data_IF_394283992727
#
_entry.id   IF_394283992727
#
_cell.length_a   1.000
_cell.length_b   1.000
_cell.length_c   1.000
_cell.angle_alpha   90.00
_cell.angle_beta   90.00
_cell.angle_gamma   90.00
#
_symmetry.space_group_name_H-M   'P 1'
#
loop_
_entity.id
_entity.type
_entity.pdbx_description
1 polymer ?
#
# COMPACT_ATOMS: atom_id res chain seq x y z
N UNK A 1 4.06 -12.63 -34.77
CA UNK A 1 5.27 -12.40 -33.74
C UNK A 1 4.39 -11.04 -33.11
N UNK A 2 4.15 -11.46 -31.92
CA UNK A 2 2.91 -10.72 -30.72
C UNK A 2 3.77 -10.54 -29.85
N UNK A 3 4.10 -9.63 -29.39
CA UNK A 3 4.65 -8.68 -28.39
C UNK A 3 4.18 -8.73 -27.36
N UNK A 4 4.53 -9.68 -26.51
CA UNK A 4 4.15 -9.97 -25.01
C UNK A 4 3.42 -8.45 -24.38
N UNK A 5 2.54 -8.63 -23.73
CA UNK A 5 1.66 -7.46 -23.07
C UNK A 5 2.62 -7.61 -21.97
N UNK A 6 3.22 -6.86 -21.50
CA UNK A 6 3.83 -6.46 -20.19
C UNK A 6 2.51 -6.79 -19.11
N UNK A 7 2.48 -7.48 -18.14
CA UNK A 7 1.43 -7.97 -16.99
C UNK A 7 1.29 -6.50 -16.07
N UNK A 8 1.12 -5.29 -16.25
CA UNK A 8 1.02 -3.76 -15.22
C UNK A 8 -0.17 -4.74 -14.72
N UNK A 9 -0.23 -4.09 -13.25
CA UNK A 9 -1.21 -4.52 -12.12
C UNK A 9 -2.63 -4.49 -12.67
N UNK A 10 -3.46 -5.32 -13.17
CA UNK A 10 -5.14 -4.70 -13.80
C UNK A 10 -5.48 -3.60 -13.27
N UNK A 11 -5.74 -2.52 -14.11
CA UNK A 11 -6.16 -1.18 -13.82
C UNK A 11 -5.09 0.26 -13.62
N UNK A 12 -3.68 -0.27 -14.15
CA UNK A 12 -2.76 1.25 -13.65
C UNK A 12 -2.78 2.05 -15.30
N UNK A 13 -2.97 2.70 -14.57
CA UNK A 13 -2.83 4.04 -15.92
C UNK A 13 -1.68 4.02 -16.67
N UNK A 14 -1.77 3.93 -18.22
CA UNK A 14 -0.76 4.19 -19.31
C UNK A 14 -0.01 5.74 -19.12
N UNK A 15 -1.09 6.31 -18.81
CA UNK A 15 -0.75 7.84 -18.79
C UNK A 15 -1.31 8.73 -17.89
N UNK A 16 -0.85 9.73 -17.69
CA UNK A 16 -1.69 10.84 -16.81
C UNK A 16 -1.24 11.96 -16.81
N UNK A 17 -2.22 12.84 -17.29
CA UNK A 17 -2.04 14.70 -17.79
C UNK A 17 -2.19 15.04 -16.25
N UNK A 18 -1.69 16.07 -16.92
CA UNK A 18 -1.48 17.22 -15.36
C UNK A 18 -0.76 16.36 -13.90
N UNK A 19 0.12 15.68 -13.91
CA UNK A 19 0.81 14.66 -13.06
C UNK A 19 1.27 15.70 -12.01
N UNK A 20 0.62 15.33 -10.68
CA UNK A 20 0.88 15.85 -9.31
C UNK A 20 1.86 14.58 -8.66
N UNK A 21 2.76 14.48 -8.68
CA UNK A 21 3.43 13.35 -8.44
C UNK A 21 4.03 13.96 -7.06
N UNK A 22 4.05 12.69 -5.84
CA UNK A 22 4.07 12.43 -4.38
C UNK A 22 5.52 11.60 -4.48
N UNK A 23 6.24 11.62 -3.87
CA UNK A 23 7.62 10.74 -3.81
C UNK A 23 7.15 10.52 -1.93
N UNK A 24 7.17 9.30 -1.87
CA UNK A 24 6.90 8.41 -0.27
C UNK A 24 8.12 7.93 -0.37
N UNK A 25 8.97 7.88 1.43
CA UNK A 25 9.62 6.95 1.65
C UNK A 25 9.63 6.10 2.39
N UNK A 26 8.21 5.54 2.64
CA UNK A 26 7.57 4.65 3.76
C UNK A 26 6.43 3.45 3.33
N UNK A 27 6.60 2.28 3.28
CA UNK A 27 5.87 1.34 2.89
C UNK A 27 4.26 1.63 2.81
N UNK A 28 3.40 1.01 1.82
CA UNK A 28 2.28 1.29 1.50
C UNK A 28 2.17 -0.58 2.14
N UNK A 29 2.45 -1.02 3.02
CA UNK A 29 2.17 -2.28 3.81
C UNK A 29 2.04 -2.20 5.15
N UNK A 30 0.98 -3.70 5.87
CA UNK A 30 0.72 -3.95 7.07
C UNK A 30 2.06 -3.51 7.74
N UNK A 31 2.29 -2.91 8.71
CA UNK A 31 2.95 -2.71 9.50
C UNK A 31 3.89 -4.47 9.99
N UNK A 32 4.91 -4.29 9.77
CA UNK A 32 5.84 -5.89 10.31
C UNK A 32 5.79 -5.52 11.60
N UNK A 33 4.99 -6.37 12.51
CA UNK A 33 4.93 -6.59 13.69
C UNK A 33 6.75 -6.81 14.44
N UNK A 34 7.30 -5.17 14.67
CA UNK A 34 8.53 -5.55 15.58
C UNK A 34 8.54 -6.97 16.90
N UNK A 35 9.47 -7.43 16.90
CA UNK A 35 9.40 -8.36 17.78
C UNK A 35 8.82 -8.84 18.83
N UNK A 36 8.23 -7.31 19.37
CA UNK A 36 7.92 -7.52 20.85
C UNK A 36 6.54 -7.47 21.04
N UNK A 37 5.43 -7.04 19.89
CA UNK A 37 3.99 -7.31 19.52
C UNK A 37 3.59 -8.21 18.89
N UNK A 38 3.80 -9.12 20.04
CA UNK A 38 3.32 -10.52 20.17
C UNK A 38 1.62 -10.07 20.61
N UNK A 39 0.90 -10.18 19.43
CA UNK A 39 -0.80 -10.35 19.40
C UNK A 39 -1.01 -11.48 19.75
N UNK A 40 -1.60 -11.78 21.34
CA UNK A 40 -2.34 -12.74 21.72
C UNK A 40 -3.52 -12.99 21.27
N UNK A 41 -3.69 -13.50 20.01
CA UNK A 41 -5.13 -14.14 19.91
C UNK A 41 -5.76 -15.18 21.03
N UNK A 42 -6.26 -14.62 21.71
CA UNK A 42 -7.18 -15.71 22.45
C UNK A 42 -8.36 -16.13 22.32
N UNK A 43 -8.91 -15.36 21.23
CA UNK A 43 -10.32 -15.84 20.21
C UNK A 43 -10.29 -15.87 18.71
N UNK A 44 -11.41 -16.29 18.76
CA UNK A 44 -11.44 -16.41 16.88
C UNK A 44 -12.12 -14.95 16.15
N UNK A 45 -12.93 -14.35 17.20
CA UNK A 45 -13.49 -12.93 16.69
C UNK A 45 -12.43 -11.69 17.11
N UNK A 46 -11.23 -12.06 17.93
CA UNK A 46 -10.03 -11.18 17.74
C UNK A 46 -9.52 -11.28 16.34
N UNK A 47 -9.29 -12.82 15.86
CA UNK A 47 -8.65 -12.50 14.67
C UNK A 47 -9.06 -11.65 13.40
N UNK A 48 -10.27 -11.81 13.18
CA UNK A 48 -11.24 -10.77 12.34
C UNK A 48 -11.05 -9.87 12.52
N UNK A 49 -11.08 -9.24 13.86
CA UNK A 49 -11.01 -7.27 14.08
C UNK A 49 -9.57 -7.29 13.40
N UNK A 50 -8.36 -7.97 13.98
CA UNK A 50 -6.74 -7.91 13.47
C UNK A 50 -7.00 -7.71 12.25
N UNK A 51 -7.55 -8.43 11.29
CA UNK A 51 -7.64 -8.60 9.69
C UNK A 51 -8.16 -7.11 9.00
N UNK A 52 -9.42 -6.95 10.03
CA UNK A 52 -10.10 -5.36 9.66
C UNK A 52 -9.33 -4.28 10.33
N UNK A 53 -8.28 -3.98 11.42
CA UNK A 53 -7.39 -2.99 11.53
C UNK A 53 -5.80 -3.00 10.41
N UNK A 54 -5.42 -3.74 10.24
CA UNK A 54 -4.68 -3.80 8.89
C UNK A 54 -5.31 -3.73 7.51
N UNK A 55 -5.96 -3.66 7.08
CA UNK A 55 -7.05 -3.13 5.92
C UNK A 55 -7.89 -1.35 6.16
N UNK A 56 -7.99 -1.23 7.26
CA UNK A 56 -8.24 -0.15 7.69
C UNK A 56 -7.21 1.01 7.63
N UNK A 57 -5.95 -0.05 7.98
CA UNK A 57 -4.67 1.34 8.46
C UNK A 57 -4.16 2.07 6.77
N UNK A 58 -4.37 0.47 5.90
CA UNK A 58 -3.61 0.81 4.60
C UNK A 58 -4.67 2.16 3.93
N UNK A 59 -6.31 1.96 4.05
CA UNK A 59 -7.26 2.76 3.34
C UNK A 59 -6.95 3.66 4.38
N UNK A 60 -6.35 4.43 5.68
CA UNK A 60 -6.52 5.56 5.78
C UNK A 60 -5.29 6.44 5.20
N UNK A 61 -4.06 5.68 4.81
CA UNK A 61 -2.85 6.15 4.21
C UNK A 61 -3.15 6.39 2.88
N UNK A 62 -4.12 5.50 2.28
CA UNK A 62 -4.08 5.80 0.46
C UNK A 62 -5.43 6.77 0.82
N UNK A 63 -6.05 7.37 1.62
CA UNK A 63 -7.27 8.37 1.76
C UNK A 63 -6.40 9.35 1.96
N UNK A 64 -4.91 9.79 2.27
CA UNK A 64 -4.37 10.76 3.41
C UNK A 64 -3.84 11.22 1.24
N UNK A 65 -3.39 10.24 1.12
CA UNK A 65 -2.54 10.67 -0.66
C UNK A 65 -3.49 11.20 -1.41
N UNK A 66 -4.92 10.29 -1.79
CA UNK A 66 -5.84 11.31 -2.56
C UNK A 66 -6.23 12.69 -1.58
N UNK A 67 -6.17 12.98 -0.71
CA UNK A 67 -6.79 14.32 0.11
C UNK A 67 -5.27 15.05 -0.47
N UNK A 68 -4.08 14.76 -0.25
CA UNK A 68 -3.04 15.70 -1.28
C UNK A 68 -3.27 15.88 -2.74
N UNK A 69 -4.38 15.64 -3.17
CA UNK A 69 -4.34 15.22 -4.55
C UNK A 69 -3.50 15.21 -5.67
N UNK A 70 -2.52 14.49 -5.27
CA UNK A 70 -2.15 13.49 -6.00
C UNK A 70 -2.29 12.13 -7.00
N UNK A 71 -2.22 12.65 -7.85
CA UNK A 71 -2.29 11.60 -9.09
C UNK A 71 -1.37 10.22 -9.39
N UNK A 72 -0.12 10.85 -9.30
CA UNK A 72 1.29 10.25 -9.46
C UNK A 72 1.24 9.50 -7.64
N UNK A 73 2.07 8.20 -7.58
CA UNK A 73 2.55 7.44 -6.33
C UNK A 73 4.05 7.38 -7.20
N UNK A 74 5.24 7.46 -6.45
CA UNK A 74 6.29 7.25 -6.59
C UNK A 74 6.81 6.57 -4.67
N UNK A 75 6.93 5.40 -4.80
CA UNK A 75 7.32 4.74 -3.52
C UNK A 75 8.71 4.17 -3.86
N UNK A 76 9.86 5.20 -2.75
CA UNK A 76 11.10 3.92 -2.86
C UNK A 76 10.85 3.15 -1.36
N UNK A 77 10.67 2.10 -1.84
CA UNK A 77 10.82 1.20 -0.79
C UNK A 77 11.95 1.32 -0.71
N UNK A 78 12.99 1.21 0.30
CA UNK A 78 14.55 0.91 0.36
C UNK A 78 15.00 -0.18 -0.37
N UNK A 79 15.66 0.04 -1.37
CA UNK A 79 16.58 -1.22 -1.49
C UNK A 79 17.81 -1.52 -1.28
N UNK A 80 17.79 -1.07 0.33
CA UNK A 80 19.31 -1.58 0.99
C UNK A 80 18.56 -3.48 1.04
N UNK A 81 18.77 -3.88 -0.24
CA UNK A 81 19.23 -4.89 -0.37
C UNK A 81 20.10 -4.91 -2.02
#
# INVERSE_FOLDING_TARGET
>A
MDSKSRVGVSGAPKRVEKAKIALIQFQLSPPKTDMENQVVITDYTQMDRALREERDYLLNICKQIKKAGCNVLLIQKSILR
#
